data_IF_137359379786
#
_entry.id   IF_137359379786
#
_cell.length_a   1.000
_cell.length_b   1.000
_cell.length_c   1.000
_cell.angle_alpha   90.00
_cell.angle_beta   90.00
_cell.angle_gamma   90.00
#
_symmetry.space_group_name_H-M   'P 1'
#
loop_
_entity.id
_entity.type
_entity.pdbx_description
1 polymer ?
#
# COMPACT_ATOMS: atom_id res chain seq x y z
N UNK A 1 -17.71 29.11 9.59
CA UNK A 1 -18.30 27.90 10.57
C UNK A 1 -17.10 26.43 10.38
N UNK A 2 -16.25 26.61 9.40
CA UNK A 2 -15.38 25.23 9.15
C UNK A 2 -14.35 25.43 10.37
N UNK A 3 -13.52 26.22 10.59
CA UNK A 3 -12.69 25.96 11.84
C UNK A 3 -13.62 25.34 13.21
N UNK A 4 -14.38 25.76 13.70
CA UNK A 4 -15.02 25.03 14.57
C UNK A 4 -15.30 23.41 14.46
N UNK A 5 -15.77 23.38 13.49
CA UNK A 5 -16.17 21.49 13.11
C UNK A 5 -14.67 20.82 13.41
N UNK A 6 -13.39 21.38 12.74
CA UNK A 6 -12.27 20.74 12.75
C UNK A 6 -11.46 20.69 14.02
N UNK A 7 -11.57 21.74 15.02
CA UNK A 7 -11.22 22.20 16.67
C UNK A 7 -12.49 20.84 17.32
N UNK A 8 -13.62 20.36 17.07
CA UNK A 8 -14.38 19.74 17.60
C UNK A 8 -13.90 18.03 17.27
N UNK A 9 -13.70 17.98 15.76
CA UNK A 9 -13.05 16.53 15.62
C UNK A 9 -11.45 16.52 16.07
N UNK A 10 -10.53 17.26 16.54
CA UNK A 10 -9.33 16.97 17.00
C UNK A 10 -9.59 16.85 18.26
N UNK A 11 -10.50 17.92 19.60
CA UNK A 11 -10.75 17.36 20.75
C UNK A 11 -11.40 16.31 20.73
N UNK A 12 -12.52 15.85 20.18
CA UNK A 12 -12.95 14.45 19.86
C UNK A 12 -11.88 13.07 19.88
N UNK A 13 -10.76 13.49 18.54
CA UNK A 13 -9.68 12.71 18.64
C UNK A 13 -8.55 12.53 19.72
N UNK A 14 -8.40 13.90 20.80
CA UNK A 14 -7.95 13.73 21.73
C UNK A 14 -8.41 13.44 23.30
N UNK A 15 -9.61 13.36 22.93
CA UNK A 15 -10.65 12.69 24.34
C UNK A 15 -10.76 11.23 24.25
N UNK A 16 -10.01 10.50 23.17
CA UNK A 16 -9.85 8.96 23.37
C UNK A 16 -9.62 8.73 24.70
N UNK A 17 -9.45 8.10 26.01
CA UNK A 17 -9.05 7.79 26.90
C UNK A 17 -8.08 6.72 27.34
N UNK A 18 -7.11 6.84 28.03
CA UNK A 18 -5.76 6.29 28.28
C UNK A 18 -6.83 5.06 28.59
N UNK A 19 -7.31 3.98 27.48
CA UNK A 19 -7.28 2.82 28.18
C UNK A 19 -5.52 2.35 27.65
N UNK A 20 -5.12 1.64 28.39
CA UNK A 20 -3.56 0.95 28.55
C UNK A 20 -4.05 -0.41 28.14
N UNK A 21 -4.60 -0.35 26.48
CA UNK A 21 -4.75 -1.67 26.07
C UNK A 21 -3.49 -2.47 25.65
N UNK A 22 -3.94 -3.52 26.09
CA UNK A 22 -2.12 -4.34 25.32
C UNK A 22 -2.06 -4.16 24.12
N UNK A 23 -1.37 -3.33 23.50
CA UNK A 23 -1.35 -3.48 22.36
C UNK A 23 -0.15 -4.48 21.27
N UNK A 24 -0.42 -5.10 20.06
CA UNK A 24 0.67 -5.62 19.52
C UNK A 24 0.79 -7.45 19.81
N UNK A 25 -0.60 -7.35 21.08
CA UNK A 25 -0.46 -9.28 21.61
C UNK A 25 -0.14 -10.03 20.49
N UNK A 26 0.47 -11.69 20.55
CA UNK A 26 0.83 -12.39 20.26
C UNK A 26 -0.94 -12.76 19.89
N UNK A 27 -0.76 -13.28 18.57
CA UNK A 27 -1.64 -13.92 17.52
C UNK A 27 -3.13 -12.82 17.35
N UNK A 28 -2.83 -11.57 17.76
CA UNK A 28 -3.61 -10.35 17.45
C UNK A 28 -3.48 -10.37 15.69
N UNK A 29 -4.70 -9.53 15.39
CA UNK A 29 -4.61 -10.16 13.62
C UNK A 29 -5.22 -8.23 13.30
N UNK A 30 -4.58 -7.87 12.49
CA UNK A 30 -5.42 -6.87 11.59
C UNK A 30 -5.99 -6.93 10.09
N UNK A 31 -6.68 -5.90 10.07
CA UNK A 31 -7.34 -6.16 8.44
C UNK A 31 -7.29 -4.18 7.80
N UNK A 32 -6.22 -4.86 7.12
CA UNK A 32 -5.83 -3.06 6.15
C UNK A 32 -6.16 -2.43 5.13
N UNK A 33 -6.60 -1.45 4.85
CA UNK A 33 -7.29 -0.94 3.83
C UNK A 33 -6.14 0.33 3.08
N UNK A 34 -5.34 0.30 2.27
CA UNK A 34 -4.08 0.90 1.52
C UNK A 34 -4.36 1.43 0.39
N UNK A 35 -4.42 2.77 0.58
CA UNK A 35 -4.18 3.53 -1.18
C UNK A 35 -2.84 4.20 -0.80
N UNK A 36 -2.21 4.87 -2.44
CA UNK A 36 -1.12 5.49 -1.92
C UNK A 36 -0.87 5.72 -3.72
N UNK A 37 0.39 6.46 -4.19
CA UNK A 37 1.01 7.03 -5.20
C UNK A 37 2.08 5.98 -5.58
N UNK A 38 2.04 5.49 -7.06
CA UNK A 38 3.03 4.69 -7.70
C UNK A 38 4.37 5.39 -8.39
N UNK A 39 5.43 5.53 -8.38
CA UNK A 39 6.18 6.18 -9.60
C UNK A 39 6.23 7.53 -9.34
N UNK A 40 6.02 8.16 -8.10
CA UNK A 40 5.65 9.89 -7.92
C UNK A 40 4.42 10.00 -7.97
N UNK A 41 4.25 11.52 -7.70
CA UNK A 41 2.73 11.99 -7.82
C UNK A 41 2.34 11.64 -9.30
N UNK A 42 0.90 11.41 -9.49
CA UNK A 42 0.13 11.29 -10.85
C UNK A 42 -0.74 12.88 -10.78
N UNK A 43 -0.42 13.61 -12.04
CA UNK A 43 -0.57 14.82 -12.07
C UNK A 43 -1.79 14.89 -13.29
N UNK A 44 -1.85 14.02 -14.25
CA UNK A 44 -3.14 13.82 -15.35
C UNK A 44 -2.16 14.04 -16.70
N UNK A 45 -0.90 14.61 -16.68
CA UNK A 45 -0.55 15.08 -17.92
C UNK A 45 -0.18 13.69 -18.44
N UNK A 46 -0.54 13.85 -19.69
CA UNK A 46 0.27 12.74 -20.49
C UNK A 46 1.85 11.90 -20.41
N UNK A 47 2.51 12.37 -20.24
CA UNK A 47 3.85 11.92 -20.36
C UNK A 47 4.24 11.38 -18.85
N UNK A 48 3.43 11.73 -17.88
CA UNK A 48 3.43 10.97 -16.36
C UNK A 48 3.55 9.73 -16.68
N UNK A 49 4.80 8.78 -15.71
CA UNK A 49 4.78 7.37 -15.37
C UNK A 49 4.01 7.18 -14.08
N UNK A 50 3.92 8.45 -13.24
CA UNK A 50 3.24 8.19 -12.06
C UNK A 50 1.48 7.58 -11.63
N UNK A 51 1.56 6.94 -11.03
CA UNK A 51 0.40 5.75 -11.07
C UNK A 51 0.02 5.91 -9.88
N UNK A 52 -1.13 5.26 -9.20
CA UNK A 52 -1.80 5.31 -7.40
C UNK A 52 -1.83 3.29 -7.67
N UNK A 53 -2.26 3.17 -6.40
CA UNK A 53 -2.29 1.57 -5.85
C UNK A 53 -3.15 1.52 -4.79
N UNK A 54 -4.28 0.58 -4.54
CA UNK A 54 -4.88 0.42 -3.42
C UNK A 54 -4.35 -1.12 -3.07
N UNK A 55 -4.64 -1.38 -2.06
CA UNK A 55 -4.74 -2.44 -1.43
C UNK A 55 -5.19 -3.14 -0.45
N UNK A 56 -6.01 -4.46 0.27
CA UNK A 56 -6.18 -5.02 1.09
C UNK A 56 -5.14 -5.55 1.72
N UNK A 57 -5.05 -5.48 3.48
CA UNK A 57 -3.68 -6.34 3.80
C UNK A 57 -4.51 -7.02 5.03
N UNK A 58 -4.08 -8.19 5.62
CA UNK A 58 -4.13 -8.85 6.72
C UNK A 58 -2.99 -8.93 7.49
N UNK A 59 -2.72 -8.84 8.64
CA UNK A 59 -1.77 -8.95 9.44
C UNK A 59 -1.67 -9.66 11.00
N UNK A 60 -0.91 -10.93 11.30
CA UNK A 60 -0.83 -11.42 11.91
C UNK A 60 0.42 -11.32 13.21
N UNK A 61 -0.06 -10.60 14.08
CA UNK A 61 0.95 -10.71 15.37
C UNK A 61 1.95 -11.22 16.17
N UNK A 62 3.39 -11.04 16.30
CA UNK A 62 4.07 -12.49 16.47
C UNK A 62 4.55 -11.88 17.98
N UNK A 63 4.76 -12.98 18.69
CA UNK A 63 5.18 -12.38 20.34
C UNK A 63 6.46 -11.51 20.64
N UNK A 64 7.34 -10.95 19.46
CA UNK A 64 8.10 -9.85 19.48
C UNK A 64 7.40 -8.42 18.96
N UNK A 65 6.25 -8.35 18.83
CA UNK A 65 5.59 -7.08 18.24
C UNK A 65 5.74 -6.93 16.46
N UNK A 66 6.26 -7.85 16.22
CA UNK A 66 6.50 -8.32 14.83
C UNK A 66 5.52 -8.74 14.37
N UNK A 67 5.28 -8.69 12.53
CA UNK A 67 3.96 -9.11 11.96
C UNK A 67 4.30 -9.99 10.63
N UNK A 68 3.29 -10.99 10.34
CA UNK A 68 3.51 -11.31 8.79
C UNK A 68 2.30 -10.95 8.56
N UNK A 69 2.07 -10.55 6.98
CA UNK A 69 1.59 -9.87 6.01
C UNK A 69 0.90 -10.64 4.98
N UNK A 70 0.06 -10.47 4.39
CA UNK A 70 -1.14 -11.26 3.44
C UNK A 70 -1.80 -9.93 2.94
N UNK A 71 -1.47 -9.97 1.64
CA UNK A 71 -2.17 -8.65 0.95
C UNK A 71 -2.54 -9.07 -0.34
N UNK A 72 -3.40 -8.18 -1.15
CA UNK A 72 -3.65 -7.82 -2.73
C UNK A 72 -3.79 -6.58 -2.47
N UNK A 73 -3.14 -6.60 -3.71
CA UNK A 73 -3.22 -4.89 -4.48
C UNK A 73 -2.91 -5.08 -5.98
N UNK A 74 -4.01 -3.68 -6.28
CA UNK A 74 -4.21 -3.40 -7.24
C UNK A 74 -3.06 -1.96 -7.61
N UNK A 75 -2.50 -2.17 -8.55
CA UNK A 75 -1.39 -0.83 -8.93
C UNK A 75 -2.03 -0.39 -10.44
N UNK A 76 -1.88 0.49 -10.88
CA UNK A 76 -1.92 1.33 -12.15
C UNK A 76 -1.36 2.65 -12.22
N UNK A 77 -0.44 2.11 -13.58
CA UNK A 77 0.55 3.11 -13.99
C UNK A 77 0.66 4.08 -15.12
N UNK A 78 0.42 4.52 -15.50
CA UNK A 78 0.45 5.55 -16.95
C UNK A 78 2.06 5.10 -18.18
N UNK A 79 1.73 4.47 -19.05
CA UNK A 79 3.58 4.68 -19.73
C UNK A 79 3.01 5.96 -21.26
N UNK A 80 3.85 6.53 -20.84
CA UNK A 80 3.53 7.65 -22.12
C UNK A 80 3.96 7.05 -23.49
N UNK A 81 2.91 7.61 -24.57
CA UNK A 81 3.45 6.53 -25.64
C UNK A 81 3.21 7.98 -26.61
N UNK A 82 3.89 8.19 -27.39
CA UNK A 82 3.35 9.78 -28.03
C UNK A 82 2.62 10.88 -27.43
N UNK A 83 1.73 11.47 -27.84
CA UNK A 83 0.90 12.71 -27.46
C UNK A 83 -0.33 11.63 -26.38
N UNK A 84 -0.74 10.11 -26.02
CA UNK A 84 -1.34 9.84 -24.87
C UNK A 84 -0.23 8.94 -24.25
N UNK A 85 -1.27 8.30 -23.05
CA UNK A 85 -0.67 7.38 -22.38
C UNK A 85 -1.25 6.22 -22.16
N UNK A 86 -0.60 4.71 -22.13
CA UNK A 86 -0.93 3.52 -22.09
C UNK A 86 -1.13 3.14 -20.28
N UNK A 87 -2.36 3.29 -19.98
CA UNK A 87 -2.79 2.39 -18.95
C UNK A 87 -2.57 0.63 -18.44
N UNK A 88 -1.47 0.72 -17.64
CA UNK A 88 -0.98 -0.79 -17.43
C UNK A 88 -1.59 -0.64 -15.52
N UNK A 89 -2.58 -1.86 -15.63
CA UNK A 89 -2.75 -2.51 -14.54
C UNK A 89 -2.13 -3.85 -14.04
N UNK A 90 -2.06 -3.07 -12.61
CA UNK A 90 -0.99 -4.87 -12.27
C UNK A 90 -2.09 -5.29 -10.90
N UNK A 91 -2.32 -7.02 -11.00
CA UNK A 91 -2.75 -6.78 -9.83
C UNK A 91 -2.12 -7.96 -9.05
N UNK A 92 -1.78 -8.06 -8.02
CA UNK A 92 -0.80 -9.00 -7.13
C UNK A 92 -1.31 -9.25 -5.97
N UNK A 93 -0.58 -10.95 -5.13
CA UNK A 93 -1.15 -11.38 -4.43
C UNK A 93 0.21 -11.10 -3.58
N UNK A 94 0.46 -10.72 -1.76
CA UNK A 94 1.81 -10.47 -1.63
C UNK A 94 1.67 -11.48 -0.03
N UNK A 95 2.79 -11.75 0.26
CA UNK A 95 2.70 -12.49 1.41
C UNK A 95 4.33 -11.56 1.71
N UNK A 96 4.36 -11.42 3.02
CA UNK A 96 5.65 -11.17 3.84
C UNK A 96 5.87 -11.22 5.65
N UNK A 97 7.10 -10.78 5.76
CA UNK A 97 7.42 -10.55 6.98
C UNK A 97 7.77 -8.82 7.19
N UNK A 98 7.40 -8.53 8.42
CA UNK A 98 8.13 -6.75 8.81
C UNK A 98 8.01 -7.16 10.38
N UNK A 99 9.42 -6.68 10.63
CA UNK A 99 10.28 -6.88 12.23
C UNK A 99 10.22 -5.61 13.01
N UNK A 100 9.45 -5.23 14.21
CA UNK A 100 8.94 -3.92 14.64
C UNK A 100 10.62 -3.74 15.30
N UNK A 101 11.34 -2.79 15.17
CA UNK A 101 12.80 -2.16 14.88
C UNK A 101 12.51 -1.08 15.88
N UNK A 102 11.58 -0.22 15.89
CA UNK A 102 11.19 0.82 17.26
C UNK A 102 10.13 1.12 17.27
N UNK A 103 9.78 0.98 18.86
CA UNK A 103 8.37 1.34 19.19
C UNK A 103 8.66 2.31 20.64
N UNK A 104 7.63 3.39 21.07
CA UNK A 104 7.21 4.19 22.11
C UNK A 104 6.95 3.07 23.20
N UNK A 105 7.02 3.61 24.53
CA UNK A 105 7.15 3.04 25.77
C UNK A 105 5.53 2.38 25.94
N UNK A 106 4.55 3.06 25.26
CA UNK A 106 3.29 2.79 25.43
C UNK A 106 2.69 1.91 23.88
N UNK A 107 3.85 1.42 23.04
CA UNK A 107 3.38 0.74 21.91
C UNK A 107 2.38 1.72 21.00
N UNK A 108 1.94 2.86 21.10
CA UNK A 108 1.18 3.71 20.64
C UNK A 108 1.53 3.86 18.92
N UNK A 109 2.74 3.69 18.75
CA UNK A 109 3.52 4.27 17.07
C UNK A 109 4.83 3.05 17.10
N UNK A 110 4.34 2.80 16.48
CA UNK A 110 5.37 1.99 15.81
C UNK A 110 6.32 1.36 14.32
N UNK A 111 7.55 1.21 13.81
CA UNK A 111 8.12 1.10 13.19
C UNK A 111 8.26 0.15 13.07
N UNK A 112 8.35 -0.34 11.52
CA UNK A 112 8.24 -1.71 10.97
C UNK A 112 9.35 -1.47 9.63
N UNK A 113 10.30 -2.73 9.91
CA UNK A 113 10.74 -2.56 8.22
C UNK A 113 10.80 -4.19 7.99
N UNK A 114 10.31 -4.26 6.37
CA UNK A 114 9.47 -5.65 6.04
C UNK A 114 9.88 -5.88 4.52
N UNK A 115 9.72 -7.28 4.12
CA UNK A 115 10.16 -7.44 2.87
C UNK A 115 9.19 -8.68 2.30
N UNK A 116 8.72 -8.50 1.67
CA UNK A 116 7.23 -9.55 0.69
C UNK A 116 7.99 -10.19 -0.44
N UNK A 117 7.58 -11.21 -0.36
CA UNK A 117 7.43 -11.86 -2.24
C UNK A 117 6.32 -11.69 -2.62
N UNK A 118 5.83 -11.35 -4.21
CA UNK A 118 4.46 -11.17 -4.39
C UNK A 118 4.54 -11.73 -6.14
N UNK A 119 3.08 -12.51 -6.39
CA UNK A 119 3.12 -12.81 -7.76
C UNK A 119 1.08 -12.24 -8.23
N UNK A 120 1.64 -12.09 -9.34
CA UNK A 120 0.04 -11.61 -10.11
C UNK A 120 0.12 -11.60 -11.24
N UNK A 121 -0.84 -10.52 -11.92
CA UNK A 121 -0.83 -10.52 -13.26
C UNK A 121 -1.05 -9.17 -13.82
N UNK A 122 -0.26 -8.43 -14.75
CA UNK A 122 -0.65 -7.30 -15.57
C UNK A 122 -1.44 -7.52 -16.79
N UNK A 123 -2.04 -6.06 -16.98
CA UNK A 123 -2.90 -6.09 -18.24
C UNK A 123 -2.41 -4.23 -18.47
N UNK A 124 -2.40 -4.55 -19.94
CA UNK A 124 -1.99 -3.09 -20.74
C UNK A 124 -3.19 -2.85 -21.57
N UNK A 125 -3.50 -1.61 -21.46
CA UNK A 125 -4.57 -1.41 -22.65
C UNK A 125 -5.90 -1.97 -22.04
N UNK A 126 -5.93 -2.52 -20.88
CA UNK A 126 -7.42 -3.01 -20.27
C UNK A 126 -7.34 -4.14 -21.23
N UNK A 127 -6.38 -5.41 -21.70
CA UNK A 127 -6.51 -6.24 -23.02
C UNK A 127 -7.39 -5.85 -23.96
N UNK A 128 -6.94 -4.22 -24.35
CA UNK A 128 -7.45 -4.22 -26.36
C UNK A 128 -5.94 -3.83 -26.33
N UNK A 129 -5.89 -4.81 -27.34
CA UNK A 129 -4.77 -5.00 -28.80
C UNK A 129 -4.45 -3.23 -29.55
N UNK A 130 -5.73 -2.79 -29.67
CA UNK A 130 -5.61 -1.59 -30.59
C UNK A 130 -5.89 -0.56 -30.01
N UNK A 131 -5.17 0.51 -29.82
CA UNK A 131 -4.88 1.41 -29.06
C UNK A 131 -5.80 2.76 -30.37
N UNK A 132 -6.18 3.93 -29.67
CA UNK A 132 -6.97 4.97 -30.06
C UNK A 132 -5.97 5.33 -31.66
N UNK A 133 -4.84 5.64 -31.63
CA UNK A 133 -4.41 5.90 -32.81
C UNK A 133 -4.27 4.86 -33.67
N UNK A 134 -4.58 3.65 -33.93
CA UNK A 134 -4.97 2.55 -34.67
C UNK A 134 -3.75 1.44 -34.36
N UNK A 135 -2.27 1.64 -33.92
CA UNK A 135 -0.98 1.09 -33.14
C UNK A 135 -1.82 -0.26 -32.57
N UNK A 136 -0.97 -1.17 -32.89
CA UNK A 136 -1.45 -2.84 -32.16
C UNK A 136 0.03 -2.93 -31.19
N UNK A 137 -0.55 -3.22 -29.98
CA UNK A 137 -0.04 -4.13 -28.91
C UNK A 137 0.32 -5.03 -28.86
N UNK A 138 1.55 -6.09 -29.09
CA UNK A 138 1.92 -7.44 -29.49
C UNK A 138 1.38 -8.08 -28.09
N UNK A 139 1.91 -7.25 -26.90
CA UNK A 139 1.42 -8.00 -25.69
C UNK A 139 0.34 -7.21 -24.44
N UNK A 140 -0.69 -8.00 -24.24
CA UNK A 140 -1.43 -7.30 -23.40
C UNK A 140 -2.16 -7.47 -21.79
N UNK A 141 -1.09 -8.69 -21.83
CA UNK A 141 -0.92 -9.04 -20.53
C UNK A 141 0.10 -10.03 -20.26
N UNK A 142 0.35 -10.28 -19.10
CA UNK A 142 1.52 -10.94 -18.30
C UNK A 142 1.63 -11.48 -17.13
N UNK A 143 2.46 -12.63 -17.05
CA UNK A 143 2.29 -13.11 -15.21
C UNK A 143 3.86 -12.59 -14.75
N UNK A 144 3.07 -11.78 -13.47
CA UNK A 144 4.53 -11.25 -12.99
C UNK A 144 4.70 -11.86 -11.29
N UNK A 145 6.01 -11.31 -11.11
CA UNK A 145 6.48 -11.99 -9.82
C UNK A 145 7.62 -10.78 -9.60
N UNK A 146 8.01 -10.94 -8.02
CA UNK A 146 9.09 -10.22 -7.31
C UNK A 146 8.79 -10.30 -5.93
N UNK A 147 9.47 -9.29 -5.55
CA UNK A 147 9.70 -9.02 -3.88
C UNK A 147 9.16 -7.44 -3.40
N UNK A 148 9.84 -7.43 -2.38
CA UNK A 148 9.08 -5.70 -2.09
C UNK A 148 10.24 -5.50 -0.86
N UNK A 149 10.93 -4.55 -0.76
CA UNK A 149 11.30 -3.80 0.80
C UNK A 149 10.67 -2.79 1.41
N UNK A 150 9.80 -2.39 2.41
CA UNK A 150 8.92 -1.70 2.92
C UNK A 150 9.71 -0.90 4.31
N UNK A 151 9.93 0.34 4.85
CA UNK A 151 9.42 0.90 5.88
C UNK A 151 7.96 1.50 6.18
N UNK A 152 6.95 1.01 7.19
CA UNK A 152 5.60 1.29 7.96
C UNK A 152 6.22 1.66 9.22
N UNK A 153 4.98 3.05 9.60
CA UNK A 153 4.51 3.02 9.92
C UNK A 153 3.36 2.87 10.54
N UNK A 154 2.74 2.42 12.41
CA UNK A 154 1.55 2.63 12.47
C UNK A 154 1.61 3.18 13.95
N UNK A 155 0.27 3.67 13.75
CA UNK A 155 -0.53 4.75 14.87
C UNK A 155 -1.23 4.64 15.51
N UNK A 156 -1.41 3.80 16.47
CA UNK A 156 -2.98 3.07 17.04
C UNK A 156 -3.31 4.72 17.98
N UNK A 157 -4.71 4.87 17.05
CA UNK A 157 -6.16 5.98 17.73
C UNK A 157 -6.58 5.19 18.77
N UNK A 158 -6.56 4.02 18.81
CA UNK A 158 -7.76 3.32 19.82
C UNK A 158 -6.63 1.90 19.65
N UNK A 159 -7.51 1.20 20.44
CA UNK A 159 -7.01 -0.74 20.87
C UNK A 159 -7.57 -1.26 19.43
N UNK A 160 -8.87 -0.75 18.55
CA UNK A 160 -9.48 -1.48 17.51
C UNK A 160 -8.75 -0.91 16.10
N UNK A 161 -7.66 0.65 16.04
CA UNK A 161 -7.99 1.49 15.14
C UNK A 161 -6.43 1.90 14.94
N UNK A 162 -5.80 1.47 13.83
CA UNK A 162 -4.36 1.95 13.83
C UNK A 162 -4.34 2.88 11.90
N UNK A 163 -3.79 4.17 12.35
CA UNK A 163 -3.34 4.55 10.88
C UNK A 163 -1.71 4.26 10.67
N UNK A 164 -1.73 3.86 9.33
CA UNK A 164 -0.51 3.09 8.67
C UNK A 164 -0.18 4.57 7.71
N UNK A 165 1.30 4.91 7.70
CA UNK A 165 1.95 5.21 6.84
C UNK A 165 2.81 4.42 6.10
N UNK A 166 3.52 3.98 4.85
CA UNK A 166 4.53 3.35 4.01
C UNK A 166 5.17 4.01 2.90
N UNK A 167 6.06 3.99 3.45
CA UNK A 167 7.08 3.79 1.73
C UNK A 167 7.28 2.23 1.43
N UNK A 168 7.27 1.61 0.14
CA UNK A 168 7.68 0.23 -0.44
C UNK A 168 8.29 0.50 -1.61
N UNK A 169 9.20 -0.45 -1.64
CA UNK A 169 9.96 -0.57 -3.00
C UNK A 169 9.67 -1.90 -3.41
N UNK A 170 9.07 -2.40 -4.71
CA UNK A 170 8.83 -3.20 -5.23
C UNK A 170 9.91 -3.67 -6.40
N UNK A 171 10.04 -4.86 -6.44
CA UNK A 171 10.79 -5.54 -7.38
C UNK A 171 10.57 -6.53 -8.15
N UNK A 172 9.72 -6.49 -9.79
CA UNK A 172 9.02 -7.08 -10.01
C UNK A 172 9.57 -7.66 -11.72
N UNK A 173 9.67 -8.44 -12.09
CA UNK A 173 9.94 -8.79 -13.03
C UNK A 173 8.65 -9.89 -13.77
N UNK A 174 8.87 -10.04 -15.07
CA UNK A 174 7.53 -10.60 -16.28
C UNK A 174 7.07 -9.35 -16.58
N UNK A 175 7.30 -8.09 -16.12
CA UNK A 175 6.38 -6.96 -16.18
C UNK A 175 6.68 -6.01 -17.46
N UNK A 176 6.52 -4.85 -17.89
CA UNK A 176 6.29 -4.04 -19.26
C UNK A 176 7.03 -2.61 -18.58
N UNK A 177 7.06 -2.55 -17.98
CA UNK A 177 7.03 -1.61 -16.97
C UNK A 177 8.01 -0.71 -16.54
N UNK A 178 9.40 -1.57 -16.70
CA UNK A 178 10.02 -1.76 -15.91
C UNK A 178 10.41 -2.63 -14.49
N UNK A 179 11.70 -2.43 -13.67
CA UNK A 179 11.70 -3.69 -12.21
C UNK A 179 11.29 -3.10 -11.14
N UNK A 180 11.84 -1.71 -10.70
CA UNK A 180 11.39 -0.76 -9.83
C UNK A 180 10.10 -0.05 -9.35
N UNK A 181 9.24 -0.27 -8.85
CA UNK A 181 8.35 0.61 -8.49
C UNK A 181 7.97 1.39 -7.10
N UNK A 182 8.30 2.30 -7.16
CA UNK A 182 8.72 3.50 -5.65
C UNK A 182 6.84 3.35 -5.00
N UNK A 183 6.53 3.29 -4.00
CA UNK A 183 5.12 3.42 -3.27
C UNK A 183 5.33 4.46 -2.08
N UNK A 184 4.40 5.44 -2.07
CA UNK A 184 4.17 6.06 -1.15
C UNK A 184 2.43 5.66 -0.71
N UNK A 185 2.28 5.39 0.45
CA UNK A 185 0.94 5.00 1.04
C UNK A 185 0.42 5.53 2.33
N UNK A 186 -0.72 5.41 2.73
CA UNK A 186 -1.89 5.46 3.72
C UNK A 186 -2.90 4.42 4.12
N UNK A 187 -2.33 3.84 4.82
CA UNK A 187 -3.87 2.96 5.38
C UNK A 187 -4.58 3.34 6.62
N UNK A 188 -5.28 2.63 6.77
CA UNK A 188 -5.99 2.33 8.38
C UNK A 188 -6.36 0.68 8.71
N UNK A 189 -6.04 0.45 10.15
CA UNK A 189 -6.02 -0.85 9.85
C UNK A 189 -7.00 -1.01 10.86
N UNK A 190 -7.73 -1.79 11.36
CA UNK A 190 -8.91 -2.07 12.20
C UNK A 190 -8.38 -4.04 12.46
N UNK A 191 -7.85 -3.93 14.47
CA UNK A 191 -7.68 -4.65 15.13
C UNK A 191 -8.44 -6.04 15.50
N UNK A 192 -8.50 -6.86 15.60
CA UNK A 192 -10.05 -7.91 15.45
C UNK A 192 -8.38 -9.25 16.14
N UNK A 193 -9.82 -9.09 17.41
CA UNK A 193 -8.93 -10.27 18.44
C UNK A 193 -9.85 -11.35 18.51
#
# INVERSE_FOLDING_TARGET
MKRRNIAIVAVLALSVGQAFAQRCLPQMKGIEVKVGMADGVYDGKKSSKAGYYAGLGLSSYTKGGDKWTYGAEYMQVHQPYRDTSVPIAQMTGEFGYAHNFLSDNSKTVLFYIGGSAMAGYESMNWGKRTMSDGATLQNTGAFIYGGSVSLETEIYLSDALALTASVKERFVWGNSTGHFHTQFGIGMKFIIN
#
